data_IF_413094429535
#
_entry.id   IF_413094429535
#
_cell.length_a   1.000
_cell.length_b   1.000
_cell.length_c   1.000
_cell.angle_alpha   90.00
_cell.angle_beta   90.00
_cell.angle_gamma   90.00
#
_symmetry.space_group_name_H-M   'P 1'
#
loop_
_entity.id
_entity.type
_entity.pdbx_description
1 polymer ?
#
# COMPACT_ATOMS: atom_id res chain seq x y z
N UNK A 1 46.22 -43.36 9.26
CA UNK A 1 45.04 -41.50 9.49
C UNK A 1 45.48 -41.60 10.68
N UNK A 2 45.61 -40.51 11.33
CA UNK A 2 45.69 -40.66 12.61
C UNK A 2 44.59 -40.59 13.36
N UNK A 3 44.49 -41.10 14.31
CA UNK A 3 43.27 -41.42 14.96
C UNK A 3 42.65 -39.86 15.46
N UNK A 4 43.95 -38.80 16.14
CA UNK A 4 43.26 -37.74 16.59
C UNK A 4 42.49 -37.02 15.21
N UNK A 5 42.92 -36.96 13.85
CA UNK A 5 42.72 -36.66 13.13
C UNK A 5 40.66 -36.61 12.50
N UNK A 6 40.61 -37.80 12.81
CA UNK A 6 39.30 -38.42 12.72
C UNK A 6 38.46 -37.65 13.78
N UNK A 7 38.57 -37.88 15.45
CA UNK A 7 38.36 -37.31 16.70
C UNK A 7 37.93 -36.01 16.88
N UNK A 8 38.51 -35.53 15.91
CA UNK A 8 38.50 -33.56 15.66
C UNK A 8 37.41 -33.64 14.57
N UNK A 9 37.51 -34.03 13.05
CA UNK A 9 36.69 -33.67 12.17
C UNK A 9 35.15 -34.05 12.65
N UNK A 10 35.22 -35.67 13.24
CA UNK A 10 33.50 -35.25 13.71
C UNK A 10 33.30 -34.73 14.94
N UNK A 11 34.23 -34.18 15.81
CA UNK A 11 33.43 -33.05 16.79
C UNK A 11 32.86 -31.94 15.87
N UNK A 12 34.06 -31.19 15.05
CA UNK A 12 33.32 -30.58 14.30
C UNK A 12 32.18 -30.62 13.16
N UNK A 13 31.85 -31.90 12.48
CA UNK A 13 30.84 -32.15 12.22
C UNK A 13 30.21 -32.37 12.95
N UNK A 14 29.76 -33.04 13.87
CA UNK A 14 28.63 -32.68 15.44
C UNK A 14 28.82 -31.32 15.74
N UNK A 15 29.27 -30.23 16.03
CA UNK A 15 29.19 -29.28 15.91
C UNK A 15 28.54 -28.42 14.91
N UNK A 16 28.59 -28.48 13.93
CA UNK A 16 28.39 -27.81 13.06
C UNK A 16 26.88 -28.83 11.93
N UNK A 17 26.56 -29.64 12.33
CA UNK A 17 24.99 -30.22 12.73
C UNK A 17 24.28 -29.44 13.39
N UNK A 18 24.69 -29.11 14.45
CA UNK A 18 24.06 -28.38 15.65
C UNK A 18 23.63 -26.74 15.29
N UNK A 19 24.61 -26.70 14.76
CA UNK A 19 25.03 -25.10 14.51
C UNK A 19 24.23 -24.45 12.94
N UNK A 20 24.34 -25.55 12.14
CA UNK A 20 24.05 -24.99 10.59
C UNK A 20 22.51 -24.95 10.65
N UNK A 21 21.13 -26.21 11.22
CA UNK A 21 19.78 -25.97 11.49
C UNK A 21 20.16 -24.71 12.11
N UNK A 22 20.45 -23.91 12.54
CA UNK A 22 19.82 -22.86 13.79
C UNK A 22 20.27 -21.59 12.77
N UNK A 23 21.26 -21.08 12.14
CA UNK A 23 22.18 -20.29 11.86
C UNK A 23 20.85 -20.11 10.24
N UNK A 24 20.55 -21.25 9.25
CA UNK A 24 19.55 -21.42 8.39
C UNK A 24 18.41 -20.86 8.75
N UNK A 25 18.01 -21.52 10.07
CA UNK A 25 16.55 -21.08 10.52
C UNK A 25 16.39 -19.61 10.49
N UNK A 26 17.77 -19.09 11.29
CA UNK A 26 17.78 -17.41 11.45
C UNK A 26 17.50 -16.70 10.32
N UNK A 27 18.40 -16.88 9.27
CA UNK A 27 18.25 -16.51 7.97
C UNK A 27 16.88 -16.75 7.43
N UNK A 28 16.15 -17.99 7.23
CA UNK A 28 14.86 -17.95 6.55
C UNK A 28 13.93 -16.90 7.42
N UNK A 29 13.99 -17.06 8.63
CA UNK A 29 12.60 -16.31 9.56
C UNK A 29 13.30 -14.79 9.41
N UNK A 30 14.65 -13.94 9.06
CA UNK A 30 15.02 -12.70 8.59
C UNK A 30 14.03 -12.29 7.48
N UNK A 31 14.36 -13.35 6.68
CA UNK A 31 14.24 -13.25 4.99
C UNK A 31 12.33 -13.61 5.51
N UNK A 32 11.73 -13.99 5.66
CA UNK A 32 10.12 -13.98 6.11
C UNK A 32 9.71 -12.97 6.58
N UNK A 33 10.03 -12.11 7.66
CA UNK A 33 9.98 -11.22 8.33
C UNK A 33 10.06 -10.00 7.32
N UNK A 34 11.26 -10.29 6.59
CA UNK A 34 10.88 -8.79 5.58
C UNK A 34 10.24 -8.81 4.35
N UNK A 35 9.98 -10.05 3.57
CA UNK A 35 8.74 -10.18 3.18
C UNK A 35 7.24 -10.21 3.83
N UNK A 36 7.15 -10.87 4.73
CA UNK A 36 5.78 -10.27 5.39
C UNK A 36 5.68 -8.67 5.62
N UNK A 37 6.47 -7.87 6.36
CA UNK A 37 6.37 -6.48 6.48
C UNK A 37 6.14 -5.91 5.03
N UNK A 38 7.08 -6.38 3.73
CA UNK A 38 6.23 -5.94 2.02
C UNK A 38 5.19 -6.36 2.10
N UNK A 39 4.49 -7.53 1.95
CA UNK A 39 2.95 -7.76 1.41
C UNK A 39 2.36 -6.85 2.55
N UNK A 40 2.36 -6.94 3.97
CA UNK A 40 1.38 -6.11 4.78
C UNK A 40 1.23 -5.13 4.13
N UNK A 41 2.62 -3.95 4.23
CA UNK A 41 2.68 -2.59 3.44
C UNK A 41 2.02 -2.46 2.12
N UNK A 42 2.21 -3.50 0.91
CA UNK A 42 1.66 -3.51 -0.44
C UNK A 42 0.49 -3.86 -0.43
N UNK A 43 -0.43 -4.56 0.88
CA UNK A 43 -1.54 -5.27 0.81
C UNK A 43 -2.68 -4.03 1.12
N UNK A 44 -1.68 -2.87 2.40
CA UNK A 44 -2.68 -2.05 2.97
C UNK A 44 -2.43 -0.87 1.89
N UNK A 45 -1.90 -0.60 0.98
CA UNK A 45 -1.73 0.19 -0.04
C UNK A 45 -2.63 0.04 -1.19
N UNK A 46 -2.92 -0.95 -1.87
CA UNK A 46 -3.87 -1.69 -2.63
C UNK A 46 -5.14 -1.42 -1.98
N UNK A 47 -5.38 -1.97 -0.17
CA UNK A 47 -6.39 -1.60 0.18
C UNK A 47 -7.01 -0.14 0.03
N UNK A 48 -5.93 0.65 0.69
CA UNK A 48 -6.25 2.04 0.58
C UNK A 48 -6.82 2.90 -1.17
N UNK A 49 -5.83 2.31 -1.83
CA UNK A 49 -6.32 2.72 -3.04
C UNK A 49 -7.79 2.31 -4.44
N UNK A 50 -8.27 0.79 -3.34
CA UNK A 50 -9.19 -0.08 -3.90
C UNK A 50 -10.54 1.61 -3.05
N UNK A 51 -10.20 1.79 -1.32
CA UNK A 51 -11.42 2.88 -0.94
C UNK A 51 -11.31 3.82 -1.55
N UNK A 52 -10.70 4.50 -1.83
CA UNK A 52 -10.18 5.66 -2.86
C UNK A 52 -11.34 5.42 -4.30
N UNK A 53 -11.01 4.72 -4.97
CA UNK A 53 -11.64 4.44 -6.47
C UNK A 53 -13.11 3.91 -5.84
N UNK A 54 -13.83 3.30 -4.47
CA UNK A 54 -15.16 2.74 -4.30
C UNK A 54 -15.35 4.09 -3.93
N UNK A 55 -15.06 5.21 -3.27
CA UNK A 55 -15.62 6.27 -2.52
C UNK A 55 -15.98 7.56 -3.47
N UNK A 56 -15.72 7.08 -4.46
CA UNK A 56 -16.04 8.04 -5.67
C UNK A 56 -17.68 7.33 -6.01
N UNK A 57 -18.05 5.99 -5.90
CA UNK A 57 -19.43 5.58 -5.99
C UNK A 57 -20.66 5.99 -5.26
N UNK A 58 -19.80 6.71 -4.14
CA UNK A 58 -20.23 7.51 -2.96
C UNK A 58 -20.98 8.56 -3.25
N UNK A 59 -19.81 9.74 -3.84
CA UNK A 59 -19.94 10.72 -4.38
C UNK A 59 -21.35 11.31 -5.31
N UNK A 60 -21.67 10.08 -6.07
CA UNK A 60 -23.07 10.48 -7.03
C UNK A 60 -24.29 9.96 -6.34
N UNK A 61 -24.28 9.38 -4.70
CA UNK A 61 -25.39 9.44 -4.04
C UNK A 61 -24.98 10.34 -3.17
N UNK A 62 -23.95 11.71 -2.60
CA UNK A 62 -23.73 12.75 -1.91
C UNK A 62 -24.49 13.79 -2.99
N UNK A 63 -24.56 14.08 -3.93
CA UNK A 63 -25.03 15.18 -4.81
C UNK A 63 -26.67 15.02 -4.45
N UNK A 64 -26.95 13.77 -4.79
CA UNK A 64 -28.47 13.29 -4.21
C UNK A 64 -29.18 13.31 -3.02
N UNK A 65 -28.49 12.78 -2.03
CA UNK A 65 -28.30 12.68 -0.53
C UNK A 65 -28.17 14.05 0.29
N UNK A 66 -28.59 15.24 0.57
CA UNK A 66 -27.99 16.31 1.31
C UNK A 66 -27.33 15.90 2.82
N UNK A 67 -26.24 15.77 3.17
CA UNK A 67 -25.67 15.41 4.04
C UNK A 67 -23.52 15.50 4.07
N UNK A 68 -23.28 15.70 5.23
CA UNK A 68 -21.74 15.85 5.59
C UNK A 68 -21.16 14.57 5.77
N UNK A 69 -21.93 13.49 5.77
CA UNK A 69 -21.50 11.94 6.02
C UNK A 69 -20.87 11.41 4.77
N UNK A 70 -21.26 11.34 3.72
CA UNK A 70 -20.44 11.33 2.19
C UNK A 70 -19.26 11.85 1.73
N UNK A 71 -19.39 12.81 2.27
CA UNK A 71 -18.13 13.78 1.68
C UNK A 71 -16.88 13.68 3.05
N UNK A 72 -17.35 12.91 3.81
CA UNK A 72 -16.30 13.03 4.80
C UNK A 72 -15.74 11.64 4.96
N UNK A 73 -16.66 10.42 3.97
CA UNK A 73 -16.33 9.05 3.84
C UNK A 73 -14.90 9.18 2.68
N UNK A 74 -15.39 10.02 1.71
CA UNK A 74 -14.39 10.62 0.60
C UNK A 74 -13.40 11.17 0.99
N UNK A 75 -13.02 12.16 1.84
CA UNK A 75 -11.73 12.40 2.65
C UNK A 75 -11.14 11.97 3.19
N UNK A 76 -11.79 10.79 3.86
CA UNK A 76 -10.92 9.88 4.90
C UNK A 76 -10.59 8.54 3.62
N UNK A 77 -10.87 8.46 2.76
CA UNK A 77 -10.84 7.47 1.82
C UNK A 77 -8.88 8.31 0.84
N UNK A 78 -9.29 9.57 0.72
CA UNK A 78 -8.49 10.21 -0.10
C UNK A 78 -6.98 10.65 0.53
N UNK A 79 -7.27 10.64 2.35
CA UNK A 79 -5.89 10.54 3.01
C UNK A 79 -5.47 9.36 3.65
N UNK A 80 -5.98 8.47 2.96
CA UNK A 80 -5.64 7.02 3.43
C UNK A 80 -4.72 6.88 1.98
N UNK A 81 -5.07 6.84 1.14
CA UNK A 81 -4.72 7.10 -0.18
C UNK A 81 -3.28 8.05 -0.22
N UNK A 82 -3.55 9.07 0.31
CA UNK A 82 -2.61 10.20 0.50
C UNK A 82 -1.08 9.48 1.13
N UNK A 83 -1.22 8.41 2.32
CA UNK A 83 -0.48 7.93 2.81
C UNK A 83 0.97 7.23 2.19
N UNK A 84 0.40 6.21 1.33
CA UNK A 84 0.84 5.27 0.55
C UNK A 84 1.17 5.79 -0.75
N UNK A 85 1.16 6.94 -1.19
CA UNK A 85 1.28 7.82 -2.72
C UNK A 85 2.54 8.02 -2.96
N UNK A 86 3.11 8.24 -4.25
CA UNK A 86 4.09 9.21 -3.67
C UNK A 86 4.06 11.01 -3.79
N UNK A 87 4.80 11.21 -3.91
CA UNK A 87 5.01 13.05 -3.95
C UNK A 87 3.76 13.48 -5.01
N UNK A 88 4.20 12.96 -5.88
CA UNK A 88 3.54 13.38 -7.58
C UNK A 88 1.60 13.04 -6.96
N UNK A 89 1.73 11.84 -6.83
CA UNK A 89 0.33 11.70 -6.50
C UNK A 89 -0.32 12.16 -5.48
N UNK A 90 0.70 12.11 -4.37
CA UNK A 90 -0.14 13.06 -3.09
C UNK A 90 -0.49 14.59 -3.76
N UNK A 91 -0.07 15.14 -4.48
CA UNK A 91 -0.36 16.44 -4.86
C UNK A 91 -1.39 16.32 -5.47
N UNK A 92 -1.92 15.49 -6.67
CA UNK A 92 -2.81 15.01 -6.66
C UNK A 92 -4.32 15.02 -6.48
N UNK A 93 -4.52 14.38 -5.58
CA UNK A 93 -5.01 13.89 -4.65
C UNK A 93 -5.38 14.52 -3.44
N UNK A 94 -4.52 16.16 -2.79
CA UNK A 94 -4.74 17.12 -2.29
C UNK A 94 -5.72 17.99 -3.20
N UNK A 95 -5.10 18.27 -4.45
CA UNK A 95 -5.86 19.24 -5.52
C UNK A 95 -7.65 18.55 -5.10
N UNK A 96 -7.48 17.56 -6.04
CA UNK A 96 -9.04 16.61 -5.49
C UNK A 96 -9.79 16.35 -4.71
N UNK A 97 -8.60 16.55 -3.40
CA UNK A 97 -9.39 16.90 -1.70
C UNK A 97 -10.19 18.04 -1.75
N UNK A 98 -9.78 19.52 -1.96
CA UNK A 98 -9.51 20.52 -2.12
C UNK A 98 -11.18 20.57 -2.40
N UNK A 99 -11.32 20.29 -3.97
CA UNK A 99 -12.36 20.17 -4.60
C UNK A 99 -13.73 19.21 -3.73
N UNK A 100 -13.23 18.31 -3.78
CA UNK A 100 -14.58 17.52 -2.83
C UNK A 100 -14.75 18.42 -1.40
N UNK A 101 -14.10 19.41 -0.88
CA UNK A 101 -14.36 20.12 0.41
C UNK A 101 -15.18 21.31 0.01
N UNK A 102 -14.86 21.78 -1.20
CA UNK A 102 -15.78 22.99 -1.99
C UNK A 102 -17.36 22.39 -1.69
N UNK A 103 -17.73 21.07 -2.14
CA UNK A 103 -19.04 20.86 -2.28
C UNK A 103 -19.82 21.26 -3.22
N UNK A 104 -19.71 22.69 -4.30
CA UNK A 104 -20.53 23.20 -5.02
C UNK A 104 -20.22 22.13 -6.44
N UNK A 105 -20.50 20.98 -6.82
CA UNK A 105 -20.36 20.85 -8.40
C UNK A 105 -21.93 20.98 -9.00
N UNK A 106 -22.20 21.86 -8.72
CA UNK A 106 -23.58 22.71 -8.91
C UNK A 106 -23.78 22.83 -10.94
N UNK A 107 -22.98 22.63 -11.37
CA UNK A 107 -22.73 22.69 -12.78
C UNK A 107 -22.12 21.07 -13.57
N UNK A 108 -22.57 20.70 -14.46
CA UNK A 108 -21.80 19.76 -15.19
C UNK A 108 -20.30 19.94 -15.68
N UNK A 109 -19.72 21.51 -15.67
CA UNK A 109 -18.38 21.49 -16.29
C UNK A 109 -17.56 21.18 -14.76
N UNK A 110 -18.32 21.62 -13.67
CA UNK A 110 -17.59 21.57 -12.77
C UNK A 110 -17.49 19.97 -11.71
N UNK A 111 -18.33 19.42 -12.17
CA UNK A 111 -18.77 17.82 -12.24
C UNK A 111 -18.08 16.66 -13.08
N UNK A 112 -17.99 17.87 -14.44
CA UNK A 112 -16.60 16.81 -15.40
C UNK A 112 -15.48 16.85 -14.53
N UNK A 113 -15.07 18.11 -14.42
CA UNK A 113 -14.04 18.41 -14.09
C UNK A 113 -13.30 17.83 -12.91
N UNK A 114 -14.12 17.31 -11.23
CA UNK A 114 -14.25 16.41 -10.99
C UNK A 114 -13.76 15.32 -11.00
N UNK A 115 -14.48 14.29 -12.08
CA UNK A 115 -14.38 13.41 -12.73
C UNK A 115 -12.98 13.21 -13.35
N UNK A 116 -12.66 14.24 -14.78
CA UNK A 116 -11.63 14.06 -14.91
C UNK A 116 -10.53 13.76 -13.69
N UNK A 117 -10.15 14.86 -12.80
CA UNK A 117 -9.32 14.94 -11.70
C UNK A 117 -9.46 13.54 -10.64
N UNK A 118 -10.48 12.73 -10.47
CA UNK A 118 -10.52 11.46 -9.94
C UNK A 118 -10.15 10.43 -10.89
N UNK A 119 -10.44 10.68 -12.05
CA UNK A 119 -9.62 8.91 -13.18
C UNK A 119 -7.56 9.50 -12.94
N UNK A 120 -7.40 11.04 -13.23
CA UNK A 120 -5.91 11.61 -13.14
C UNK A 120 -5.31 10.71 -11.61
N UNK A 121 -5.99 10.70 -10.71
CA UNK A 121 -5.78 10.20 -9.29
C UNK A 121 -5.83 8.54 -9.21
N UNK A 122 -6.78 8.09 -10.13
CA UNK A 122 -6.59 6.56 -10.47
C UNK A 122 -5.55 6.01 -11.21
N UNK A 123 -5.16 6.47 -12.46
CA UNK A 123 -3.96 6.45 -13.47
C UNK A 123 -2.82 6.52 -12.47
N UNK A 124 -2.69 7.43 -11.94
CA UNK A 124 -1.90 7.93 -10.93
C UNK A 124 -0.93 6.42 -9.91
N UNK A 125 -2.24 6.12 -9.48
CA UNK A 125 -2.62 4.95 -8.56
C UNK A 125 -1.97 3.77 -8.91
N UNK A 126 -2.72 3.76 -9.70
CA UNK A 126 -2.57 2.12 -10.92
C UNK A 126 -1.38 2.08 -11.37
N UNK A 127 -0.31 3.18 -11.77
CA UNK A 127 0.89 3.52 -12.25
C UNK A 127 2.12 3.08 -11.43
N UNK A 128 1.64 3.10 -10.17
CA UNK A 128 2.31 3.04 -8.70
C UNK A 128 2.36 1.83 -7.99
N UNK A 129 0.84 0.89 -8.27
CA UNK A 129 1.02 -0.71 -8.02
C UNK A 129 1.61 -1.44 -9.30
N UNK A 130 1.63 -1.01 -10.36
CA UNK A 130 2.32 -1.93 -11.82
C UNK A 130 3.64 -1.46 -12.17
N UNK A 131 4.25 -0.02 -11.19
CA UNK A 131 5.91 -0.41 -11.86
C UNK A 131 6.12 -0.78 -10.21
N UNK A 132 6.68 -2.46 -11.56
CA UNK A 132 8.06 -3.28 -11.04
C UNK A 132 8.97 -3.01 -11.12
N UNK A 133 9.68 -2.62 -10.53
CA UNK A 133 11.04 -2.03 -9.73
C UNK A 133 11.79 -3.38 -10.32
#
# INVERSE_FOLDING_TARGET
MDNSFTVNAALIAAISAIIAPTITTFINRYADVKLKKLDVFQNAKRKAYNDFAESFSVLYHATVMEGEEPIRKILSAIYQAMTYSTPKTRELLKVFSKNIEKGHWDSHEEFELLHEQFFSCVDAMKSELYKVK
#
